data_IF_093225953148
#
_entry.id   IF_093225953148
#
_cell.length_a   1.000
_cell.length_b   1.000
_cell.length_c   1.000
_cell.angle_alpha   90.00
_cell.angle_beta   90.00
_cell.angle_gamma   90.00
#
_symmetry.space_group_name_H-M   'P 1'
#
loop_
_entity.id
_entity.type
_entity.pdbx_description
1 polymer ?
#
# COMPACT_ATOMS: atom_id res chain seq x y z
N UNK A 1 -15.79 42.22 36.41
CA UNK A 1 -15.77 41.11 36.87
C UNK A 1 -15.43 39.90 36.22
N UNK A 2 -14.42 39.12 35.40
CA UNK A 2 -14.67 38.03 34.77
C UNK A 2 -15.62 37.13 35.67
N UNK A 3 -16.86 36.59 35.12
CA UNK A 3 -17.61 35.71 35.89
C UNK A 3 -16.74 34.56 36.08
N UNK A 4 -16.61 33.84 37.01
CA UNK A 4 -16.21 32.55 36.97
C UNK A 4 -17.25 31.57 36.43
N UNK A 5 -16.91 30.55 35.57
CA UNK A 5 -17.34 29.40 34.92
C UNK A 5 -18.16 28.92 35.93
N UNK A 6 -19.35 28.29 35.61
CA UNK A 6 -20.19 27.35 36.38
C UNK A 6 -19.73 26.37 36.46
N UNK A 7 -20.27 24.96 37.52
CA UNK A 7 -19.39 23.29 37.46
C UNK A 7 -19.78 22.55 36.06
N UNK A 8 -21.15 23.78 35.73
CA UNK A 8 -21.67 22.49 34.42
C UNK A 8 -20.69 22.98 33.09
N UNK A 9 -20.19 24.03 32.87
CA UNK A 9 -19.35 24.66 31.97
C UNK A 9 -17.80 24.10 32.28
N UNK A 10 -17.69 24.25 33.45
CA UNK A 10 -16.14 23.37 33.48
C UNK A 10 -16.23 22.04 33.08
N UNK A 11 -17.21 21.23 33.75
CA UNK A 11 -17.73 19.53 33.36
C UNK A 11 -17.11 19.58 31.70
N UNK A 12 -17.77 20.52 30.92
CA UNK A 12 -18.17 20.47 29.65
C UNK A 12 -16.99 21.15 28.71
N UNK A 13 -16.20 21.82 29.41
CA UNK A 13 -14.46 22.17 28.58
C UNK A 13 -14.20 20.98 28.80
N UNK A 14 -13.81 20.43 30.25
CA UNK A 14 -12.92 18.91 30.40
C UNK A 14 -13.36 17.87 30.14
N UNK A 15 -14.42 17.62 29.42
CA UNK A 15 -14.89 16.58 28.84
C UNK A 15 -14.37 17.27 27.31
N UNK A 16 -14.43 17.87 26.30
CA UNK A 16 -14.01 18.61 25.46
C UNK A 16 -12.56 18.65 25.03
N UNK A 17 -11.85 19.01 25.76
CA UNK A 17 -10.23 19.13 26.13
C UNK A 17 -9.98 17.37 25.94
N UNK A 18 -10.64 16.49 26.92
CA UNK A 18 -10.30 15.40 26.54
C UNK A 18 -10.49 14.52 25.25
N UNK A 19 -11.60 14.49 24.70
CA UNK A 19 -12.40 14.56 23.64
C UNK A 19 -10.83 15.01 22.25
N UNK A 20 -10.19 16.50 22.43
CA UNK A 20 -9.77 16.82 21.60
C UNK A 20 -8.43 16.13 21.68
N UNK A 21 -8.18 16.02 23.03
CA UNK A 21 -6.30 15.75 23.72
C UNK A 21 -6.38 13.54 22.63
N UNK A 22 -7.81 13.01 22.71
CA UNK A 22 -8.16 11.74 22.56
C UNK A 22 -7.60 11.44 20.80
N UNK A 23 -8.58 12.25 19.99
CA UNK A 23 -8.50 13.03 18.68
C UNK A 23 -7.30 13.08 18.25
N UNK A 24 -6.80 13.82 19.16
CA UNK A 24 -5.19 14.21 19.01
C UNK A 24 -3.98 13.15 18.78
N UNK A 25 -4.24 11.79 19.88
CA UNK A 25 -3.50 11.13 19.75
C UNK A 25 -3.44 10.19 18.42
N UNK A 26 -4.64 9.60 18.48
CA UNK A 26 -5.43 8.95 17.18
C UNK A 26 -4.96 9.28 15.96
N UNK A 27 -5.15 10.69 15.99
CA UNK A 27 -4.72 11.28 14.45
C UNK A 27 -2.86 11.22 14.41
N UNK A 28 -2.04 11.51 15.43
CA UNK A 28 -0.75 10.85 15.56
C UNK A 28 -0.36 9.79 15.28
N UNK A 29 -1.35 8.38 15.50
CA UNK A 29 -0.68 7.12 15.92
C UNK A 29 -1.24 6.64 14.40
N UNK A 30 -2.24 7.65 13.63
CA UNK A 30 -2.57 6.92 12.34
C UNK A 30 -1.89 7.56 11.60
N UNK A 31 -1.18 8.67 11.55
CA UNK A 31 -0.06 9.57 11.02
C UNK A 31 1.14 8.43 11.11
N UNK A 32 1.75 8.07 12.12
CA UNK A 32 2.96 7.18 12.28
C UNK A 32 2.94 5.86 11.88
N UNK A 33 1.58 5.34 11.49
CA UNK A 33 0.98 3.77 10.70
C UNK A 33 1.48 4.26 9.78
N UNK A 34 0.77 5.15 8.92
CA UNK A 34 0.82 5.55 7.62
C UNK A 34 2.43 5.84 6.99
N UNK A 35 2.85 6.37 7.65
CA UNK A 35 4.59 7.05 7.20
C UNK A 35 5.37 5.56 7.51
N UNK A 36 4.84 4.80 8.45
CA UNK A 36 6.25 3.58 9.08
C UNK A 36 5.64 3.10 7.32
N UNK A 37 3.94 2.26 7.37
CA UNK A 37 3.69 2.16 5.90
C UNK A 37 4.25 2.34 4.41
N UNK A 38 4.56 3.49 4.65
CA UNK A 38 5.59 4.16 3.17
C UNK A 38 6.49 4.09 3.29
N UNK A 39 7.47 4.00 4.44
CA UNK A 39 9.00 3.62 4.63
C UNK A 39 9.25 2.12 4.00
N UNK A 40 8.04 0.98 4.37
CA UNK A 40 8.46 -0.53 4.07
C UNK A 40 8.01 0.02 2.63
N UNK A 41 6.93 0.20 2.34
CA UNK A 41 6.89 0.29 0.68
C UNK A 41 7.63 0.83 -0.30
N UNK A 42 8.32 2.01 0.05
CA UNK A 42 9.63 2.67 -0.62
C UNK A 42 10.75 1.33 -0.54
N UNK A 43 11.40 0.90 0.18
CA UNK A 43 12.23 -0.57 0.50
C UNK A 43 11.98 -1.62 -0.45
N UNK A 44 10.65 -2.02 -0.58
CA UNK A 44 9.96 -3.10 -0.91
C UNK A 44 9.67 -2.59 -2.78
N UNK A 45 9.63 -1.27 -3.03
CA UNK A 45 9.41 -0.92 -4.22
C UNK A 45 10.05 -1.48 -5.50
N UNK A 46 9.49 -2.48 -6.52
CA UNK A 46 10.86 -2.78 -7.80
C UNK A 46 11.59 -3.96 -7.04
N UNK A 47 11.55 -4.76 -5.95
CA UNK A 47 12.25 -5.32 -5.61
C UNK A 47 11.12 -6.66 -5.49
N UNK A 48 11.88 -8.23 -6.04
CA UNK A 48 11.42 -9.08 -5.77
C UNK A 48 10.98 -9.66 -4.33
N UNK A 49 9.67 -10.07 -4.35
CA UNK A 49 8.91 -10.30 -2.39
C UNK A 49 9.73 -12.39 -2.34
N UNK A 50 10.12 -12.41 -3.02
CA UNK A 50 11.16 -13.88 -3.13
C UNK A 50 12.73 -14.01 -2.66
N UNK A 51 13.03 -12.77 -3.49
CA UNK A 51 14.77 -13.23 -3.26
C UNK A 51 15.78 -11.63 -3.39
N UNK A 52 14.58 -10.42 -3.26
CA UNK A 52 15.08 -9.25 -3.34
C UNK A 52 15.87 -9.29 -4.50
N UNK A 53 16.03 -9.54 -5.34
CA UNK A 53 16.83 -9.17 -6.62
C UNK A 53 15.90 -7.98 -6.95
N UNK A 54 16.48 -6.78 -8.17
CA UNK A 54 15.75 -6.18 -8.59
C UNK A 54 14.90 -6.74 -10.24
N UNK A 55 13.75 -5.95 -9.92
CA UNK A 55 12.41 -6.15 -10.68
C UNK A 55 12.87 -5.68 -12.24
N UNK A 56 12.87 -6.06 -13.20
CA UNK A 56 13.25 -5.54 -14.82
C UNK A 56 12.26 -5.60 -15.41
N UNK A 57 11.49 -4.26 -16.54
CA UNK A 57 10.17 -4.28 -17.03
C UNK A 57 11.00 -4.84 -18.15
N UNK A 58 10.04 -5.73 -18.78
CA UNK A 58 9.99 -6.38 -19.69
C UNK A 58 8.94 -6.41 -20.67
N UNK A 59 9.19 -6.16 -22.11
CA UNK A 59 7.58 -6.45 -22.87
C UNK A 59 7.40 -7.60 -23.06
N UNK A 60 6.13 -7.87 -23.35
CA UNK A 60 5.32 -9.06 -23.17
C UNK A 60 3.82 -9.06 -23.94
N UNK A 61 3.41 -8.94 -25.44
CA UNK A 61 2.79 -8.98 -26.29
C UNK A 61 1.38 -7.56 -25.79
N UNK A 62 2.62 -6.27 -25.57
CA UNK A 62 2.34 -4.98 -26.01
C UNK A 62 2.06 -4.49 -24.20
N UNK A 63 2.31 -5.34 -23.15
CA UNK A 63 2.17 -4.90 -21.72
C UNK A 63 3.58 -5.10 -21.62
N UNK A 64 3.67 -4.16 -20.62
CA UNK A 64 5.16 -4.10 -19.83
C UNK A 64 4.61 -5.33 -18.40
N UNK A 65 5.58 -6.39 -18.47
CA UNK A 65 5.87 -7.08 -17.11
C UNK A 65 6.66 -6.71 -16.22
N UNK A 66 6.95 -7.28 -14.74
CA UNK A 66 7.93 -7.31 -13.94
C UNK A 66 8.93 -8.39 -14.18
N UNK A 67 9.81 -8.68 -14.46
CA UNK A 67 11.34 -10.19 -14.75
C UNK A 67 12.05 -9.74 -13.45
N UNK A 68 12.36 -10.58 -12.43
CA UNK A 68 13.10 -10.05 -11.67
C UNK A 68 14.76 -10.79 -12.00
N UNK A 69 15.44 -10.01 -11.97
CA UNK A 69 17.08 -10.55 -12.77
C UNK A 69 17.72 -11.46 -11.87
N UNK A 70 17.41 -11.88 -10.60
CA UNK A 70 18.07 -12.68 -10.06
C UNK A 70 17.08 -14.43 -10.08
N UNK A 71 15.92 -14.89 -9.51
CA UNK A 71 15.48 -15.99 -9.48
C UNK A 71 13.65 -15.84 -10.73
N UNK A 72 14.44 -15.40 -11.36
CA UNK A 72 13.23 -15.16 -12.73
C UNK A 72 11.76 -15.26 -12.66
N UNK A 73 11.39 -14.85 -11.69
CA UNK A 73 10.11 -14.96 -11.13
C UNK A 73 9.31 -13.79 -11.95
N UNK A 74 8.23 -13.88 -12.92
CA UNK A 74 7.66 -12.84 -12.88
C UNK A 74 6.43 -12.24 -12.36
N UNK A 75 6.38 -10.94 -12.07
CA UNK A 75 5.18 -10.06 -11.69
C UNK A 75 4.05 -9.02 -12.14
N UNK A 76 3.46 -8.87 -12.26
CA UNK A 76 1.81 -8.76 -12.92
C UNK A 76 1.77 -7.70 -12.09
N UNK A 77 1.34 -6.24 -12.34
CA UNK A 77 0.39 -5.48 -12.11
C UNK A 77 -1.23 -5.74 -12.12
N UNK A 78 -1.79 -5.01 -11.60
CA UNK A 78 -3.42 -5.24 -11.33
C UNK A 78 -3.69 -5.36 -12.76
N UNK A 79 -4.52 -6.15 -13.70
CA UNK A 79 -5.09 -5.80 -15.08
C UNK A 79 -4.46 -6.55 -15.87
N UNK A 80 -2.64 -6.73 -15.38
CA UNK A 80 -2.03 -6.92 -16.80
C UNK A 80 -2.14 -8.41 -17.04
N UNK A 81 -2.59 -9.19 -16.04
CA UNK A 81 -2.92 -10.68 -16.00
C UNK A 81 -4.16 -10.96 -17.35
N UNK A 82 -5.15 -10.11 -17.23
CA UNK A 82 -6.22 -10.37 -18.06
C UNK A 82 -5.61 -9.97 -19.40
N UNK A 83 -5.13 -9.04 -19.74
CA UNK A 83 -4.03 -8.62 -20.99
C UNK A 83 -3.47 -9.50 -21.80
N UNK A 84 -2.87 -10.11 -20.96
CA UNK A 84 -2.13 -11.21 -21.13
C UNK A 84 -2.56 -12.78 -21.69
N UNK A 85 -3.61 -12.88 -20.90
CA UNK A 85 -4.34 -14.20 -21.05
C UNK A 85 -5.32 -13.45 -22.14
N UNK A 86 -5.97 -12.44 -22.79
CA UNK A 86 -6.95 -12.50 -23.33
C UNK A 86 -6.55 -12.61 -25.09
N UNK A 87 -5.42 -12.77 -25.29
CA UNK A 87 -4.80 -13.80 -26.65
C UNK A 87 -4.34 -14.81 -26.99
N UNK A 88 -4.96 -15.76 -25.61
CA UNK A 88 -4.74 -16.82 -25.96
C UNK A 88 -6.31 -17.70 -25.74
N UNK A 89 -6.37 -18.70 -26.30
CA UNK A 89 -8.00 -19.53 -26.53
C UNK A 89 -8.22 -20.42 -25.17
N UNK A 90 -6.77 -20.56 -24.23
CA UNK A 90 -6.83 -21.27 -22.82
C UNK A 90 -6.00 -20.50 -21.76
N UNK A 91 -6.68 -20.36 -20.65
CA UNK A 91 -5.62 -19.93 -19.63
C UNK A 91 -4.66 -20.54 -19.52
N UNK A 92 -4.67 -21.94 -19.38
CA UNK A 92 -2.71 -22.48 -18.77
C UNK A 92 -2.06 -22.43 -20.34
N UNK A 93 -2.59 -22.60 -21.39
CA UNK A 93 -1.48 -22.00 -22.67
C UNK A 93 -0.96 -20.24 -22.40
N UNK A 94 -1.75 -19.70 -22.17
CA UNK A 94 -1.08 -18.38 -21.93
C UNK A 94 -0.34 -18.11 -21.01
N UNK A 95 -0.40 -18.78 -19.50
CA UNK A 95 0.19 -18.49 -18.54
C UNK A 95 1.89 -19.16 -18.68
N UNK A 96 1.64 -20.60 -19.42
CA UNK A 96 2.61 -21.29 -19.70
C UNK A 96 3.75 -20.47 -20.61
N UNK A 97 3.21 -20.07 -20.97
CA UNK A 97 4.50 -19.28 -22.08
C UNK A 97 5.03 -18.17 -21.44
N UNK A 98 4.57 -17.66 -20.28
CA UNK A 98 4.99 -16.47 -19.16
C UNK A 98 6.12 -17.41 -18.73
N UNK A 99 5.40 -18.67 -18.06
CA UNK A 99 7.04 -19.10 -17.76
C UNK A 99 7.67 -20.21 -18.32
N UNK A 100 7.52 -19.82 -19.17
CA UNK A 100 8.69 -20.98 -20.78
C UNK A 100 9.82 -20.42 -20.47
#
# INVERSE_FOLDING_TARGET
>A
MPEKPTQQEEEYFARLEFERRRKGLDERETQAAEEERQRILAVARGRCPKCAGELIPVPYRGVELDKCSRCQGVWLDFGELDQVVAEDSGFLSGVRRIFS
#
